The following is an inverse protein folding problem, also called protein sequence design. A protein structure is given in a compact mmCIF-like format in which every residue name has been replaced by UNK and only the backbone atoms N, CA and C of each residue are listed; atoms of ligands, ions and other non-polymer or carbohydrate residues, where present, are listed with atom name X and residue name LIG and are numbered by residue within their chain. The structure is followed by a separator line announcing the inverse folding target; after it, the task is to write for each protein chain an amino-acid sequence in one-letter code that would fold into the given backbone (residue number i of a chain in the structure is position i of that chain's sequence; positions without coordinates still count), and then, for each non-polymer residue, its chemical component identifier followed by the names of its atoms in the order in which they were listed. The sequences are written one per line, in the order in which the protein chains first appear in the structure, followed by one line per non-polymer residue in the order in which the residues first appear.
data_IF_173206643769
#
_entry.id   IF_173206643769
#
_cell.length_a   1.000
_cell.length_b   1.000
_cell.length_c   1.000
_cell.angle_alpha   90.00
_cell.angle_beta   90.00
_cell.angle_gamma   90.00
#
_symmetry.space_group_name_H-M   'P 1'
#
loop_
_entity.id
_entity.type
_entity.pdbx_description
1 polymer ?
#
# COMPACT_ATOMS: atom_id res chain seq x y z
N UNK A 1 7.66 58.43 -36.55
CA UNK A 1 8.62 58.21 -37.99
C UNK A 1 9.46 57.54 -37.33
N UNK A 2 10.05 57.85 -36.79
CA UNK A 2 11.97 56.79 -36.59
C UNK A 2 11.23 56.26 -35.43
N UNK A 3 10.63 56.79 -34.18
CA UNK A 3 10.32 55.36 -33.21
C UNK A 3 9.45 54.56 -33.72
N UNK A 4 8.29 54.87 -34.48
CA UNK A 4 7.58 53.87 -34.66
C UNK A 4 7.83 52.76 -36.15
N UNK A 5 9.09 53.18 -36.63
CA UNK A 5 10.07 51.97 -37.05
C UNK A 5 10.09 51.38 -36.49
N UNK A 6 11.31 51.90 -35.46
CA UNK A 6 11.96 51.01 -34.45
C UNK A 6 11.49 50.18 -33.94
N UNK A 7 10.01 50.07 -33.31
CA UNK A 7 9.56 49.59 -32.53
C UNK A 7 8.54 48.68 -33.30
N UNK A 8 8.70 48.88 -34.64
CA UNK A 8 7.62 47.65 -35.74
C UNK A 8 8.54 46.65 -35.68
N UNK A 9 10.08 47.49 -35.97
CA UNK A 9 11.50 46.22 -35.94
C UNK A 9 11.63 45.71 -34.78
N UNK A 10 11.60 46.42 -33.98
CA UNK A 10 11.48 45.55 -32.23
C UNK A 10 10.66 44.42 -32.53
N UNK A 11 9.10 44.58 -32.77
CA UNK A 11 8.05 43.97 -32.49
C UNK A 11 8.40 42.58 -33.59
N UNK A 12 8.41 42.74 -35.14
CA UNK A 12 9.12 41.79 -36.04
C UNK A 12 10.17 40.76 -35.61
N UNK A 13 10.70 41.55 -34.61
CA UNK A 13 12.42 41.10 -34.24
C UNK A 13 11.83 39.51 -33.03
N UNK A 14 11.29 40.11 -32.30
CA UNK A 14 10.71 39.03 -31.32
C UNK A 14 9.59 38.26 -31.89
N UNK A 15 8.56 37.88 -32.97
CA UNK A 15 8.17 37.71 -33.55
C UNK A 15 8.96 36.20 -33.94
N UNK A 16 10.10 36.47 -34.45
CA UNK A 16 10.85 36.04 -35.67
C UNK A 16 11.89 35.13 -34.60
N UNK A 17 12.21 35.71 -33.45
CA UNK A 17 13.07 34.92 -32.29
C UNK A 17 11.73 33.90 -31.62
N UNK A 18 10.65 34.16 -31.26
CA UNK A 18 9.57 33.49 -31.49
C UNK A 18 9.38 32.15 -32.14
N UNK A 19 9.25 32.48 -33.28
CA UNK A 19 9.00 31.61 -34.34
C UNK A 19 10.32 30.40 -34.19
N UNK A 20 11.33 31.04 -34.47
CA UNK A 20 13.00 30.13 -34.56
C UNK A 20 12.75 29.98 -33.24
N UNK A 21 13.00 29.82 -31.76
CA UNK A 21 12.66 29.36 -30.63
C UNK A 21 11.87 28.35 -30.94
N UNK A 22 10.50 28.61 -31.00
CA UNK A 22 9.57 27.04 -31.16
C UNK A 22 9.92 26.28 -32.38
N UNK A 23 10.44 26.82 -33.34
CA UNK A 23 11.45 25.70 -34.33
C UNK A 23 12.49 24.61 -33.37
N UNK A 24 13.47 25.49 -33.04
CA UNK A 24 14.09 24.82 -32.16
C UNK A 24 13.71 23.84 -31.05
N UNK A 25 12.61 24.35 -30.54
CA UNK A 25 11.89 23.65 -29.25
C UNK A 25 11.00 22.42 -29.82
N UNK A 26 11.01 22.43 -30.95
CA UNK A 26 10.06 21.20 -31.70
C UNK A 26 11.46 20.46 -32.48
N UNK A 27 12.20 20.47 -32.81
CA UNK A 27 13.33 19.97 -33.16
C UNK A 27 14.65 19.01 -32.21
N UNK A 28 14.67 20.15 -31.03
CA UNK A 28 15.69 19.69 -29.83
C UNK A 28 14.52 19.63 -28.72
N UNK A 29 14.00 18.58 -28.91
CA UNK A 29 13.15 17.99 -27.59
C UNK A 29 14.10 17.38 -26.56
N UNK A 30 14.62 18.69 -25.53
CA UNK A 30 15.26 18.32 -24.45
C UNK A 30 15.09 16.85 -23.30
N UNK A 31 14.68 16.15 -23.94
CA UNK A 31 13.99 14.64 -23.40
C UNK A 31 14.88 13.66 -22.49
N UNK A 32 16.19 14.12 -23.47
CA UNK A 32 17.62 13.59 -23.21
C UNK A 32 17.82 13.94 -21.68
N UNK A 33 17.82 15.22 -20.93
CA UNK A 33 18.70 16.05 -20.55
C UNK A 33 17.25 15.73 -19.82
N UNK A 34 16.67 16.60 -19.42
CA UNK A 34 15.58 15.97 -18.39
C UNK A 34 15.60 14.44 -17.70
N UNK A 35 15.15 13.40 -18.68
CA UNK A 35 15.83 12.22 -18.20
C UNK A 35 16.63 11.92 -17.34
N UNK A 36 17.82 12.62 -17.84
CA UNK A 36 19.09 12.44 -17.01
C UNK A 36 18.90 13.28 -15.73
N UNK A 37 18.48 14.78 -15.48
CA UNK A 37 18.20 15.40 -14.77
C UNK A 37 17.29 14.26 -13.73
N UNK A 38 16.08 13.54 -13.79
CA UNK A 38 15.22 13.36 -13.26
C UNK A 38 15.78 12.41 -12.71
N UNK A 39 16.94 11.46 -13.09
CA UNK A 39 17.63 10.13 -12.46
C UNK A 39 18.78 10.88 -11.68
N UNK A 40 19.43 11.84 -11.96
CA UNK A 40 19.86 12.38 -10.90
C UNK A 40 19.69 12.93 -9.38
N UNK A 41 18.39 13.60 -9.99
CA UNK A 41 17.18 13.83 -8.96
C UNK A 41 16.97 13.06 -8.03
N UNK A 42 16.39 11.81 -8.82
CA UNK A 42 16.00 10.44 -7.62
C UNK A 42 17.72 9.88 -6.76
N UNK A 43 18.45 9.89 -7.60
CA UNK A 43 19.67 9.48 -6.98
C UNK A 43 20.61 10.22 -5.78
N UNK A 44 20.20 11.48 -5.49
CA UNK A 44 20.03 12.68 -4.62
C UNK A 44 18.98 12.50 -3.44
N UNK A 45 18.12 12.38 -3.78
CA UNK A 45 16.73 11.95 -2.92
C UNK A 45 17.10 10.91 -1.93
N UNK A 46 16.99 9.38 -3.01
CA UNK A 46 17.94 8.57 -1.82
C UNK A 46 18.94 8.47 -0.80
N UNK A 47 19.68 9.50 -1.67
CA UNK A 47 21.35 9.85 -0.51
C UNK A 47 21.13 10.77 0.19
N UNK A 48 20.21 11.25 0.40
CA UNK A 48 20.19 12.33 1.45
C UNK A 48 18.94 12.00 2.79
N UNK A 49 17.60 11.25 2.12
CA UNK A 49 16.47 10.81 2.83
C UNK A 49 16.46 9.17 3.59
N UNK A 50 17.48 8.50 2.36
CA UNK A 50 17.33 7.03 2.73
C UNK A 50 18.28 6.62 3.36
N UNK A 51 19.45 6.55 2.45
CA UNK A 51 21.08 6.08 2.37
C UNK A 51 21.87 6.77 3.60
N UNK A 52 21.73 7.79 3.96
CA UNK A 52 22.21 8.73 5.42
C UNK A 52 21.60 8.20 6.48
N UNK A 53 20.01 7.50 6.92
CA UNK A 53 19.35 7.89 7.69
C UNK A 53 19.32 6.17 8.31
N UNK A 54 20.01 5.11 7.23
CA UNK A 54 19.97 3.74 7.84
C UNK A 54 20.27 3.51 8.78
N UNK A 55 21.52 4.14 9.33
CA UNK A 55 22.00 3.92 10.64
C UNK A 55 21.67 4.13 12.05
N UNK A 56 19.96 4.77 11.68
CA UNK A 56 18.94 5.55 13.09
C UNK A 56 17.82 5.11 12.72
N UNK A 57 17.72 4.17 13.44
CA UNK A 57 16.31 2.85 13.41
C UNK A 57 15.78 2.86 14.77
N UNK A 58 14.50 3.32 15.03
CA UNK A 58 13.57 3.60 16.00
C UNK A 58 13.35 1.79 16.85
N UNK A 59 13.16 1.14 15.72
CA UNK A 59 13.41 -0.20 16.29
C UNK A 59 13.81 -1.47 16.27
N UNK A 60 15.55 -0.95 16.44
CA UNK A 60 16.77 -1.74 16.53
C UNK A 60 17.42 -1.81 15.59
N UNK A 61 18.61 -1.90 15.56
CA UNK A 61 19.66 -2.22 14.59
C UNK A 61 18.83 -2.97 13.30
N UNK A 62 18.71 -2.67 11.90
CA UNK A 62 18.84 -3.15 11.11
C UNK A 62 19.41 -4.42 10.56
N UNK A 63 18.16 -5.05 10.62
CA UNK A 63 18.93 -6.56 10.35
C UNK A 63 19.30 -6.43 8.60
N UNK A 64 20.26 -7.34 8.20
CA UNK A 64 20.69 -7.61 6.70
C UNK A 64 19.82 -8.06 5.71
N UNK A 65 18.87 -8.84 6.59
CA UNK A 65 17.73 -8.91 5.06
C UNK A 65 17.33 -7.69 5.15
N UNK A 66 16.40 -6.77 5.86
CA UNK A 66 16.12 -6.09 6.01
C UNK A 66 16.19 -4.83 5.01
N UNK A 67 17.47 -4.59 4.90
CA UNK A 67 18.72 -3.81 4.40
C UNK A 67 18.53 -4.13 3.22
N UNK A 68 18.80 -5.57 2.74
CA UNK A 68 18.73 -6.42 1.07
C UNK A 68 17.09 -6.02 0.64
N UNK A 69 16.17 -6.00 1.26
CA UNK A 69 14.98 -5.66 0.97
C UNK A 69 14.72 -4.77 0.41
N UNK A 70 14.90 -3.63 1.48
CA UNK A 70 15.47 -1.83 1.45
C UNK A 70 15.78 -1.55 -0.35
N UNK A 71 17.08 -1.80 -0.34
CA UNK A 71 17.75 -2.17 -1.35
C UNK A 71 16.89 -2.96 -3.18
N UNK A 72 16.32 -3.69 -3.01
CA UNK A 72 15.92 -4.55 -3.96
C UNK A 72 14.97 -3.96 -4.54
N UNK A 73 14.09 -2.97 -3.27
CA UNK A 73 13.04 -2.13 -3.87
C UNK A 73 13.56 -0.99 -4.42
N UNK A 74 14.68 -0.07 -3.94
CA UNK A 74 15.06 0.85 -4.78
C UNK A 74 15.68 0.74 -5.94
N UNK A 75 16.37 -0.49 -6.72
CA UNK A 75 17.06 -0.92 -7.19
C UNK A 75 15.63 -0.61 -8.76
N UNK A 76 14.56 -1.93 -8.18
CA UNK A 76 13.26 -1.99 -8.82
C UNK A 76 12.90 -0.41 -8.90
N UNK A 77 12.73 0.73 -8.26
CA UNK A 77 12.22 1.77 -8.41
C UNK A 77 13.24 2.90 -9.40
N UNK A 78 14.26 2.53 -9.37
CA UNK A 78 15.26 3.48 -10.28
C UNK A 78 15.23 2.42 -11.83
N UNK A 79 15.09 1.12 -12.52
CA UNK A 79 14.81 0.62 -12.77
C UNK A 79 13.59 1.09 -14.00
N UNK A 80 12.25 1.35 -12.87
CA UNK A 80 10.98 1.67 -13.32
C UNK A 80 11.28 2.96 -14.20
N UNK A 81 11.48 3.95 -13.31
CA UNK A 81 12.50 5.32 -14.07
C UNK A 81 12.84 5.39 -15.49
N UNK A 82 13.68 4.17 -15.52
CA UNK A 82 14.68 4.11 -16.30
C UNK A 82 13.60 3.74 -17.68
N UNK A 83 13.07 2.79 -17.46
CA UNK A 83 12.58 1.77 -18.49
C UNK A 83 11.51 2.05 -19.35
N UNK A 84 10.30 2.61 -18.22
CA UNK A 84 8.71 3.17 -18.40
C UNK A 84 8.81 4.05 -19.14
N UNK A 85 8.55 4.07 -20.55
CA UNK A 85 7.85 5.14 -21.25
C UNK A 85 6.75 6.68 -20.56
N UNK A 86 5.89 6.17 -19.31
CA UNK A 86 5.30 6.61 -18.93
C UNK A 86 6.01 7.43 -18.00
N UNK A 87 7.47 7.53 -17.38
CA UNK A 87 8.29 8.59 -16.81
C UNK A 87 8.84 9.17 -18.06
N UNK A 88 9.01 9.10 -18.86
CA UNK A 88 10.23 9.62 -20.33
C UNK A 88 9.48 10.64 -20.96
N UNK A 89 10.10 11.98 -20.90
CA UNK A 89 9.89 12.94 -21.94
C UNK A 89 9.53 13.86 -20.75
N UNK A 90 8.81 15.07 -20.96
CA UNK A 90 8.80 16.31 -20.53
C UNK A 90 7.75 16.88 -20.41
N UNK A 91 6.42 16.18 -20.51
CA UNK A 91 5.00 16.60 -19.85
C UNK A 91 5.01 16.98 -18.81
N UNK A 92 4.05 17.84 -18.01
CA UNK A 92 3.76 17.26 -16.67
C UNK A 92 3.01 16.18 -16.06
N UNK A 93 2.55 15.39 -16.81
CA UNK A 93 1.57 14.23 -16.19
C UNK A 93 2.97 13.42 -15.92
N UNK A 94 4.33 12.77 -16.30
CA UNK A 94 5.03 12.46 -16.45
C UNK A 94 5.81 13.19 -15.37
N UNK A 95 5.99 14.46 -14.67
CA UNK A 95 6.70 15.01 -13.53
C UNK A 95 5.73 14.67 -12.17
N UNK A 96 4.23 14.43 -12.26
CA UNK A 96 3.45 14.13 -11.55
C UNK A 96 3.75 12.74 -11.00
N UNK A 97 3.87 11.60 -11.81
CA UNK A 97 3.85 10.21 -11.49
C UNK A 97 5.43 10.67 -10.80
N UNK A 98 6.52 11.33 -10.87
CA UNK A 98 7.50 11.23 -10.06
C UNK A 98 7.32 11.78 -8.59
N UNK A 99 6.65 12.31 -8.56
CA UNK A 99 6.07 12.48 -7.06
C UNK A 99 5.53 11.42 -6.15
N UNK A 100 4.79 10.72 -6.73
CA UNK A 100 3.67 9.70 -6.38
C UNK A 100 5.16 8.46 -6.41
N UNK A 101 5.77 8.18 -6.83
CA UNK A 101 7.27 7.43 -6.93
C UNK A 101 8.33 7.87 -5.37
N UNK A 102 8.42 8.99 -5.29
CA UNK A 102 8.77 9.49 -4.38
C UNK A 102 8.44 9.08 -2.41
N UNK A 103 6.89 9.75 -3.26
CA UNK A 103 5.71 9.26 -2.00
C UNK A 103 6.04 7.83 -1.51
N UNK A 104 6.35 6.86 -3.09
CA UNK A 104 6.00 5.69 -2.21
C UNK A 104 7.63 5.17 -1.52
N UNK A 105 8.32 5.40 -1.82
CA UNK A 105 9.87 5.52 -1.62
C UNK A 105 10.06 5.65 -0.16
N UNK A 106 9.34 6.97 0.03
CA UNK A 106 9.08 7.54 1.60
C UNK A 106 8.09 6.43 2.11
N UNK A 107 7.14 6.13 1.89
CA UNK A 107 6.13 5.12 2.63
C UNK A 107 7.03 3.53 2.80
N UNK A 108 7.94 3.13 1.83
CA UNK A 108 8.86 2.02 2.05
C UNK A 108 9.73 1.98 2.80
N UNK A 109 10.34 3.29 2.97
CA UNK A 109 11.50 3.13 4.22
C UNK A 109 10.76 3.76 5.07
N UNK A 110 9.84 4.47 5.55
CA UNK A 110 9.31 4.29 6.91
C UNK A 110 8.78 3.12 7.42
N UNK A 111 8.11 2.39 6.44
CA UNK A 111 8.14 0.80 6.88
C UNK A 111 9.51 0.21 7.19
N UNK A 112 10.73 0.46 6.35
CA UNK A 112 11.74 -0.74 6.72
C UNK A 112 12.64 -0.13 8.14
N UNK A 113 11.78 1.24 8.65
CA UNK A 113 12.27 2.11 10.24
C UNK A 113 11.74 1.42 11.00
N UNK A 114 10.80 0.68 11.43
CA UNK A 114 10.06 -0.02 12.05
C UNK A 114 10.91 -1.62 12.51
N UNK A 115 11.21 -2.13 11.48
CA UNK A 115 12.22 -3.13 11.71
C UNK A 115 10.87 -4.52 11.99
N UNK A 116 9.54 -4.33 11.90
CA UNK A 116 8.41 -5.62 12.31
C UNK A 116 8.78 -6.66 11.27
N UNK A 117 8.54 -8.10 11.80
CA UNK A 117 8.79 -9.23 10.79
C UNK A 117 8.61 -9.26 9.50
N UNK A 118 7.18 -8.97 9.14
CA UNK A 118 6.15 -8.53 8.07
C UNK A 118 7.54 -8.22 7.19
N UNK A 119 8.41 -7.45 7.01
CA UNK A 119 9.27 -6.61 6.29
C UNK A 119 10.21 -7.18 5.98
N UNK A 120 10.66 -8.74 6.39
CA UNK A 120 11.81 -9.26 5.87
C UNK A 120 11.17 -10.60 5.36
N UNK A 121 9.71 -10.92 4.84
CA UNK A 121 9.44 -11.31 3.57
C UNK A 121 8.51 -10.61 3.06
N UNK A 122 8.40 -9.18 3.28
CA UNK A 122 7.39 -8.28 2.04
C UNK A 122 7.72 -8.86 0.96
N UNK A 123 8.98 -8.31 0.14
CA UNK A 123 8.99 -8.93 -1.14
C UNK A 123 8.38 -10.25 -1.70
N UNK A 124 8.24 -11.67 -1.23
CA UNK A 124 7.83 -12.98 -1.40
C UNK A 124 6.19 -12.76 -1.33
N UNK A 125 5.55 -12.28 -0.07
CA UNK A 125 4.54 -11.83 0.02
C UNK A 125 3.89 -11.00 -0.80
N UNK A 126 4.31 -9.53 -1.26
CA UNK A 126 4.01 -9.10 -2.31
C UNK A 126 3.77 -9.42 -3.60
N UNK A 127 4.74 -10.30 -3.72
CA UNK A 127 4.91 -11.26 -5.12
C UNK A 127 3.48 -11.88 -5.09
N UNK A 128 3.15 -12.79 -3.85
CA UNK A 128 2.41 -13.93 -4.13
C UNK A 128 0.52 -13.27 -4.05
N UNK A 129 0.61 -11.72 -3.32
CA UNK A 129 -0.24 -10.73 -3.42
C UNK A 129 -0.51 -10.52 -5.08
N UNK A 130 0.13 -10.33 -5.54
CA UNK A 130 0.30 -9.92 -7.16
C UNK A 130 0.35 -10.57 -8.49
N UNK A 131 0.46 -12.12 -7.78
CA UNK A 131 0.16 -12.79 -9.07
C UNK A 131 -1.12 -13.76 -8.79
N UNK A 132 -1.83 -13.19 -7.23
CA UNK A 132 -2.79 -14.07 -6.90
C UNK A 132 -4.22 -13.27 -6.80
N UNK A 133 -5.64 -13.69 -7.43
CA UNK A 133 -6.60 -13.02 -7.01
C UNK A 133 -6.89 -13.06 -5.51
N UNK A 134 -6.59 -14.24 -4.63
CA UNK A 134 -6.73 -14.39 -3.48
C UNK A 134 -5.58 -14.96 -2.99
N UNK A 135 -4.97 -14.19 -1.38
CA UNK A 135 -4.06 -14.49 -0.60
C UNK A 135 -4.42 -14.54 1.08
N UNK A 136 -4.25 -16.34 0.94
CA UNK A 136 -4.50 -16.06 2.76
C UNK A 136 -3.00 -15.94 3.94
N UNK A 137 -3.31 -15.18 4.65
CA UNK A 137 -2.11 -14.92 4.99
C UNK A 137 -1.88 -15.72 6.42
N UNK A 138 -1.38 -16.11 7.14
CA UNK A 138 -1.28 -17.02 8.49
C UNK A 138 0.16 -16.32 9.40
N UNK A 139 -0.08 -15.71 10.39
CA UNK A 139 1.11 -14.85 10.90
C UNK A 139 0.50 -14.36 12.08
N UNK A 140 1.59 -14.05 12.94
CA UNK A 140 1.27 -14.29 14.18
C UNK A 140 0.75 -12.58 14.36
N UNK A 141 0.16 -12.63 16.26
CA UNK A 141 -0.29 -10.60 16.04
C UNK A 141 0.99 -10.08 16.48
N UNK A 142 1.12 -9.16 16.36
CA UNK A 142 2.45 -7.73 16.62
C UNK A 142 3.49 -8.13 15.38
N UNK A 143 3.02 -9.35 14.16
CA UNK A 143 4.44 -9.17 13.12
C UNK A 143 3.72 -8.04 12.68
N UNK A 144 3.69 -6.89 12.10
CA UNK A 144 2.67 -5.58 11.64
C UNK A 144 2.17 -5.99 10.54
N UNK A 145 1.00 -6.90 10.24
CA UNK A 145 0.22 -7.41 9.63
C UNK A 145 -1.10 -5.76 9.39
N UNK A 146 -1.46 -5.55 10.25
CA UNK A 146 -2.90 -4.87 10.54
C UNK A 146 -2.23 -3.17 9.83
N UNK A 147 -0.85 -3.23 9.95
CA UNK A 147 -0.37 -1.65 10.13
C UNK A 147 0.41 -1.21 8.63
N UNK A 148 1.91 -2.62 8.72
CA UNK A 148 2.87 -2.22 7.75
C UNK A 148 2.25 -2.68 6.53
N UNK A 149 1.76 -3.88 6.33
CA UNK A 149 1.21 -4.89 4.79
C UNK A 149 0.11 -3.54 4.00
N UNK A 150 -1.02 -2.90 4.90
CA UNK A 150 -1.60 -2.14 3.98
C UNK A 150 -1.02 -0.69 3.37
N UNK A 151 0.44 -0.33 4.32
CA UNK A 151 1.14 1.01 3.88
C UNK A 151 1.75 0.32 2.78
N UNK A 152 3.08 -0.65 2.51
CA UNK A 152 3.09 -1.24 1.68
C UNK A 152 2.57 -1.72 0.39
N UNK A 153 1.51 -1.84 0.55
CA UNK A 153 0.97 -2.06 -0.56
C UNK A 153 0.11 -0.64 -1.07
N UNK A 154 0.19 0.27 -0.82
CA UNK A 154 0.26 1.43 -0.98
C UNK A 154 1.68 2.20 -1.96
N UNK A 155 2.70 1.88 -1.67
CA UNK A 155 4.14 1.80 -2.11
C UNK A 155 4.08 1.16 -2.70
N UNK A 156 3.26 0.04 -3.80
CA UNK A 156 3.64 -1.20 -4.76
C UNK A 156 2.22 -0.25 -5.55
N UNK A 157 1.73 0.77 -5.60
CA UNK A 157 0.88 1.30 -6.14
C UNK A 157 -0.45 0.94 -6.53
N UNK A 158 -0.94 0.52 -5.25
CA UNK A 158 -2.49 -0.23 -5.32
C UNK A 158 -3.12 0.94 -4.95
N UNK A 159 -4.15 1.36 -5.54
CA UNK A 159 -4.86 2.73 -5.30
C UNK A 159 -5.79 2.58 -4.33
N UNK A 160 -6.08 1.45 -3.68
CA UNK A 160 -6.89 1.45 -2.69
C UNK A 160 -6.85 0.44 -1.39
N UNK A 161 -6.83 0.26 0.25
CA UNK A 161 -6.56 -1.07 0.37
C UNK A 161 -7.70 -0.70 1.64
N UNK A 162 -8.96 -1.51 1.84
CA UNK A 162 -10.14 -1.34 2.40
C UNK A 162 -9.61 -2.60 3.69
N UNK A 163 -9.04 -2.30 4.94
CA UNK A 163 -9.02 -3.39 6.02
C UNK A 163 -9.90 -3.61 7.13
N UNK A 164 -10.68 -4.38 6.95
CA UNK A 164 -11.35 -4.78 8.16
C UNK A 164 -10.60 -4.85 9.67
N UNK A 165 -11.11 -4.62 10.59
CA UNK A 165 -11.57 -4.62 12.21
C UNK A 165 -12.34 -5.75 12.76
N UNK A 166 -12.51 -6.41 13.46
CA UNK A 166 -13.76 -6.50 14.10
C UNK A 166 -14.27 -5.67 15.35
N UNK A 167 -13.28 -5.10 15.51
CA UNK A 167 -13.95 -4.05 16.94
C UNK A 167 -13.68 -2.66 16.39
N UNK A 168 -14.54 -1.50 16.71
CA UNK A 168 -14.67 -0.24 16.34
C UNK A 168 -13.36 0.63 17.04
N UNK A 169 -12.86 0.68 17.78
CA UNK A 169 -11.71 0.77 18.76
C UNK A 169 -10.22 0.57 17.90
N UNK A 170 -10.11 -0.34 17.21
CA UNK A 170 -9.01 -0.40 16.39
C UNK A 170 -8.91 0.04 15.33
N UNK A 171 -10.59 0.31 14.43
CA UNK A 171 -9.91 0.78 13.07
C UNK A 171 -9.31 2.38 13.67
N UNK A 172 -9.96 3.13 14.67
CA UNK A 172 -9.43 4.69 14.68
C UNK A 172 -7.69 4.75 15.52
N UNK A 173 -7.42 3.83 16.03
CA UNK A 173 -6.04 3.56 16.56
C UNK A 173 -4.87 3.27 15.55
N UNK A 174 -5.48 2.00 14.77
CA UNK A 174 -4.82 2.09 13.26
C UNK A 174 -4.26 2.41 12.80
N UNK A 175 -5.46 2.97 12.46
CA UNK A 175 -5.81 4.59 11.31
C UNK A 175 -4.71 5.61 11.58
N UNK A 176 -4.55 6.08 13.19
CA UNK A 176 -3.45 6.88 13.87
C UNK A 176 -2.22 6.56 13.89
N UNK A 177 -1.88 4.86 13.69
CA UNK A 177 -0.56 4.54 13.86
C UNK A 177 0.03 4.71 12.84
N UNK A 178 -0.46 4.25 11.35
CA UNK A 178 -0.09 4.28 10.50
C UNK A 178 -0.09 5.41 9.79
N UNK A 179 -0.92 6.48 9.96
CA UNK A 179 0.09 8.08 10.10
C UNK A 179 1.08 8.29 10.84
N UNK A 180 1.36 8.16 11.74
CA UNK A 180 2.38 8.63 12.21
C UNK A 180 3.45 7.85 12.14
N UNK A 181 3.26 6.54 11.65
CA UNK A 181 4.70 5.86 11.38
C UNK A 181 5.23 6.10 9.96
N UNK A 182 4.25 6.15 8.72
CA UNK A 182 4.76 7.01 7.38
C UNK A 182 4.57 8.03 7.32
N UNK A 183 4.69 9.17 8.51
CA UNK A 183 4.44 10.56 8.25
C UNK A 183 3.57 11.50 7.18
N UNK A 184 2.88 10.77 7.19
CA UNK A 184 1.48 11.10 5.58
C UNK A 184 0.19 10.86 6.25
N UNK A 185 -0.47 11.60 6.02
CA UNK A 185 -2.43 11.14 6.02
C UNK A 185 -2.87 10.71 4.91
N UNK A 186 -2.40 9.16 5.23
CA UNK A 186 -2.97 8.02 4.47
C UNK A 186 -4.04 6.97 4.36
N UNK A 187 -3.88 7.59 5.77
CA UNK A 187 -5.19 6.62 6.12
C UNK A 187 -6.68 7.03 7.14
N UNK A 188 -7.98 6.38 6.85
CA UNK A 188 -9.26 7.32 7.03
C UNK A 188 -9.79 5.94 7.91
N UNK A 189 -11.08 6.00 8.70
CA UNK A 189 -11.78 4.93 8.99
C UNK A 189 -13.06 5.16 9.19
N UNK A 190 -13.70 4.19 8.66
CA UNK A 190 -15.26 4.17 8.82
C UNK A 190 -15.89 3.03 9.80
N UNK A 191 -17.11 3.71 10.81
CA UNK A 191 -17.50 2.49 11.65
C UNK A 191 -19.04 3.26 11.59
N UNK A 192 -19.92 1.66 12.17
CA UNK A 192 -21.15 2.59 12.30
C UNK A 192 -21.12 3.50 13.28
N UNK A 193 -22.18 4.87 12.26
CA UNK A 193 -22.12 6.48 13.00
C UNK A 193 -21.14 7.25 13.24
N UNK A 194 -19.83 6.60 12.94
CA UNK A 194 -19.24 7.70 12.63
C UNK A 194 -18.19 7.26 11.44
N UNK A 195 -17.35 8.49 10.70
CA UNK A 195 -16.33 7.95 9.64
C UNK A 195 -15.18 9.03 9.75
N UNK A 196 -13.87 9.00 9.67
CA UNK A 196 -12.95 10.26 9.19
C UNK A 196 -12.27 9.82 7.91
N UNK A 197 -11.94 10.71 7.26
CA UNK A 197 -11.19 10.90 5.96
C UNK A 197 -11.35 9.72 5.18
N UNK A 198 -12.79 8.91 4.90
CA UNK A 198 -12.88 7.69 4.16
C UNK A 198 -12.40 7.74 2.42
N UNK A 199 -11.76 9.22 2.20
CA UNK A 199 -11.00 9.06 0.80
C UNK A 199 -9.88 9.05 0.60
N UNK A 200 -9.15 7.92 1.92
CA UNK A 200 -7.95 8.47 2.27
C UNK A 200 -7.82 6.76 1.32
N UNK A 201 -6.48 6.64 0.76
CA UNK A 201 -5.78 5.42 0.40
C UNK A 201 -6.41 4.18 0.97
N UNK A 202 -5.58 4.35 2.50
CA UNK A 202 -5.92 3.35 3.90
C UNK A 202 -7.13 3.59 4.10
N UNK A 203 -8.13 2.35 3.98
CA UNK A 203 -9.67 2.45 4.95
C UNK A 203 -9.70 1.48 5.79
N UNK A 204 -9.78 1.95 6.83
CA UNK A 204 -10.31 0.94 8.35
C UNK A 204 -11.62 0.74 8.41
N UNK A 205 -12.22 -0.37 8.42
CA UNK A 205 -13.68 -0.90 8.43
C UNK A 205 -13.59 -1.75 9.52
N UNK A 206 -15.07 -1.13 10.04
CA UNK A 206 -15.48 -2.45 11.15
C UNK A 206 -16.10 -3.73 9.92
N UNK A 207 -15.90 -4.94 10.32
CA UNK A 207 -16.51 -5.97 9.25
C UNK A 207 -17.75 -6.06 9.22
N UNK A 208 -18.87 -5.87 10.59
CA UNK A 208 -20.33 -5.43 10.02
C UNK A 208 -20.59 -4.21 9.22
N UNK A 209 -19.85 -3.17 8.94
CA UNK A 209 -19.57 -2.09 8.24
C UNK A 209 -19.74 -2.67 6.63
N UNK A 210 -18.43 -2.94 6.63
CA UNK A 210 -18.34 -4.00 5.11
C UNK A 210 -19.53 -4.51 4.92
N UNK A 211 -19.61 -5.51 5.40
CA UNK A 211 -20.62 -6.69 5.70
C UNK A 211 -22.24 -5.63 5.06
N UNK A 212 -22.31 -4.73 5.45
CA UNK A 212 -23.64 -3.78 5.41
C UNK A 212 -23.98 -3.04 3.92
N UNK A 213 -21.99 -2.69 3.39
CA UNK A 213 -22.08 -1.61 2.39
C UNK A 213 -21.87 -3.16 1.19
N UNK A 214 -21.69 -4.40 1.58
CA UNK A 214 -21.46 -5.39 0.27
C UNK A 214 -22.93 -5.98 0.13
N UNK A 215 -23.73 -6.04 0.92
CA UNK A 215 -25.53 -6.27 0.68
C UNK A 215 -25.91 -5.23 0.14
N UNK A 216 -25.86 -4.27 0.34
CA UNK A 216 -26.85 -3.29 -0.14
C UNK A 216 -25.99 -2.43 -1.13
N UNK A 217 -24.52 -2.61 -1.47
CA UNK A 217 -24.34 -1.64 -2.41
C UNK A 217 -22.75 -2.35 -3.24
N UNK A 218 -23.27 -3.18 -3.98
CA UNK A 218 -22.32 -3.58 -5.46
C UNK A 218 -21.70 -2.31 -5.85
N UNK A 219 -22.02 -0.92 -5.49
CA UNK A 219 -21.00 0.33 -6.22
C UNK A 219 -20.12 0.77 -5.13
N UNK A 220 -19.85 -0.05 -3.66
CA UNK A 220 -18.29 0.09 -3.34
C UNK A 220 -17.68 -0.43 -3.55
N UNK A 221 -17.86 -1.29 -4.71
CA UNK A 221 -16.70 -1.96 -4.87
C UNK A 221 -16.56 -1.74 -6.68
N UNK A 222 -17.71 -1.48 -7.15
CA UNK A 222 -17.80 -0.80 -8.53
C UNK A 222 -17.10 0.76 -8.57
N UNK A 223 -17.42 1.09 -7.27
CA UNK A 223 -16.71 2.70 -7.44
C UNK A 223 -15.56 3.26 -7.27
N UNK A 224 -15.12 1.90 -6.14
CA UNK A 224 -13.73 1.60 -5.60
C UNK A 224 -12.68 1.00 -6.84
N UNK A 225 -13.49 0.06 -7.79
CA UNK A 225 -12.96 -1.01 -9.23
C UNK A 225 -12.95 -0.15 -10.47
N UNK A 226 -13.66 1.44 -10.71
CA UNK A 226 -13.18 2.07 -11.84
C UNK A 226 -12.14 1.86 -12.77
N UNK A 227 -12.74 2.01 -14.14
CA UNK A 227 -11.14 1.73 -14.95
C UNK A 227 -9.94 2.16 -14.63
N UNK A 228 -8.49 0.79 -14.32
CA UNK A 228 -7.23 1.01 -13.85
C UNK A 228 -6.98 1.09 -12.66
N UNK A 229 -8.14 1.14 -11.85
CA UNK A 229 -7.82 0.95 -10.27
C UNK A 229 -7.67 -0.46 -9.74
N UNK A 230 -6.34 -0.79 -9.00
CA UNK A 230 -6.09 -1.94 -8.54
C UNK A 230 -6.58 -1.69 -6.62
N UNK A 231 -7.72 -2.60 -6.36
CA UNK A 231 -8.14 -2.45 -5.28
C UNK A 231 -8.10 -3.54 -4.33
N UNK A 232 -7.53 -3.55 -2.80
CA UNK A 232 -7.24 -4.64 -2.16
C UNK A 232 -8.31 -4.62 -1.08
N UNK A 233 -9.12 -5.12 -1.22
CA UNK A 233 -10.10 -6.35 0.25
C UNK A 233 -9.22 -6.95 1.61
N UNK A 234 -8.77 -6.04 2.46
CA UNK A 234 -8.15 -7.07 3.58
C UNK A 234 -8.86 -7.58 4.06
N UNK A 235 -9.30 -8.96 4.34
CA UNK A 235 -10.01 -9.56 5.83
C UNK A 235 -9.43 -9.58 6.68
N UNK A 236 -9.30 -9.38 7.69
CA UNK A 236 -8.57 -9.38 9.14
C UNK A 236 -8.81 -10.12 10.07
N UNK A 237 -8.44 -10.90 10.85
CA UNK A 237 -8.84 -11.58 12.07
C UNK A 237 -9.49 -12.33 11.70
N UNK A 238 -9.10 -13.06 10.82
CA UNK A 238 -10.56 -14.12 10.41
C UNK A 238 -10.84 -15.49 11.58
N UNK A 239 -9.82 -15.20 12.41
CA UNK A 239 -10.00 -16.43 13.54
C UNK A 239 -11.13 -16.00 14.51
N UNK A 240 -11.50 -14.42 14.81
CA UNK A 240 -12.66 -14.26 15.80
C UNK A 240 -13.90 -14.78 15.15
N UNK A 241 -14.25 -15.85 14.16
CA UNK A 241 -15.36 -16.70 13.51
C UNK A 241 -16.65 -15.68 13.70
N UNK A 242 -16.51 -14.07 13.39
CA UNK A 242 -17.79 -13.46 13.42
C UNK A 242 -18.10 -13.65 12.56
N UNK A 243 -19.68 -13.83 12.35
CA UNK A 243 -20.65 -13.97 11.42
C UNK A 243 -20.44 -12.49 10.21
N UNK A 244 -20.56 -11.91 10.56
CA UNK A 244 -20.31 -10.51 9.89
C UNK A 244 -18.81 -11.07 8.65
N UNK A 245 -17.79 -11.41 9.27
CA UNK A 245 -16.96 -11.89 8.67
C UNK A 245 -16.59 -13.10 7.78
N UNK A 246 -17.89 -14.34 8.01
CA UNK A 246 -17.95 -15.19 7.15
C UNK A 246 -19.06 -14.77 5.85
N UNK A 247 -19.88 -13.93 6.28
CA UNK A 247 -21.00 -13.09 4.90
C UNK A 247 -19.83 -12.40 4.54
N UNK A 248 -19.24 -11.85 4.85
CA UNK A 248 -18.44 -10.92 3.77
C UNK A 248 -17.78 -12.14 2.64
N UNK A 249 -16.91 -13.42 3.69
CA UNK A 249 -16.31 -13.56 2.85
C UNK A 249 -17.06 -14.69 1.67
N UNK A 250 -18.49 -15.05 1.93
CA UNK A 250 -19.35 -15.60 1.30
C UNK A 250 -19.53 -14.63 0.25
N UNK A 251 -20.26 -13.56 0.45
CA UNK A 251 -20.40 -12.68 -0.81
C UNK A 251 -18.71 -12.33 -1.77
N UNK A 252 -17.56 -11.88 -1.19
CA UNK A 252 -16.37 -11.64 -2.07
C UNK A 252 -16.65 -13.30 -2.77
N UNK A 253 -16.97 -14.69 -2.59
CA UNK A 253 -16.47 -15.73 -3.28
C UNK A 253 -17.72 -15.67 -4.29
N UNK A 254 -19.11 -15.20 -4.04
CA UNK A 254 -20.37 -14.87 -4.94
C UNK A 254 -20.20 -13.97 -5.99
N UNK A 255 -19.22 -12.93 -5.75
CA UNK A 255 -18.89 -11.92 -6.86
C UNK A 255 -17.58 -12.21 -7.27
N UNK A 256 -16.62 -12.70 -7.05
CA UNK A 256 -15.61 -12.89 -8.49
C UNK A 256 -15.79 -14.28 -9.14
N UNK A 257 -16.99 -15.04 -8.13
CA UNK A 257 -17.90 -15.86 -9.28
C UNK A 257 -18.67 -15.33 -10.52
N UNK A 258 -19.41 -14.01 -9.80
CA UNK A 258 -20.98 -13.94 -10.78
C UNK A 258 -19.71 -12.96 -11.80
N UNK A 259 -18.48 -12.34 -11.52
CA UNK A 259 -18.06 -11.30 -12.20
C UNK A 259 -16.51 -11.29 -12.37
N UNK A 260 -16.45 -11.98 -13.77
CA UNK A 260 -14.94 -12.73 -13.90
C UNK A 260 -13.98 -11.18 -14.36
N UNK A 261 -14.51 -10.34 -14.72
CA UNK A 261 -13.65 -9.02 -14.78
C UNK A 261 -12.93 -8.44 -13.22
N UNK A 262 -14.14 -8.35 -12.41
CA UNK A 262 -12.92 -8.08 -10.53
C UNK A 262 -11.98 -9.16 -10.80
N UNK A 263 -11.69 -10.17 -11.20
CA UNK A 263 -10.39 -10.70 -10.91
C UNK A 263 -9.04 -10.15 -10.86
N UNK A 264 -9.06 -9.07 -12.71
CA UNK A 264 -7.53 -8.23 -13.00
C UNK A 264 -8.25 -7.25 -12.12
N UNK A 265 -9.51 -6.79 -11.40
CA UNK A 265 -9.49 -5.13 -10.58
C UNK A 265 -9.11 -5.54 -9.08
N UNK A 266 -9.53 -6.58 -8.40
CA UNK A 266 -9.28 -6.43 -7.26
C UNK A 266 -8.49 -7.93 -6.42
N UNK A 267 -8.11 -7.53 -5.46
CA UNK A 267 -7.35 -8.57 -4.98
C UNK A 267 -7.87 -8.80 -3.48
N UNK A 268 -8.24 -10.43 -3.00
CA UNK A 268 -8.66 -10.57 -1.78
C UNK A 268 -7.13 -10.76 -0.53
N UNK A 269 -7.14 -10.31 0.40
CA UNK A 269 -6.20 -10.40 0.91
C UNK A 269 -7.11 -11.42 2.67
N UNK A 270 -6.83 -12.34 2.85
CA UNK A 270 -7.47 -13.11 3.96
C UNK A 270 -6.68 -13.29 5.32
N UNK A 271 -6.52 -13.07 6.42
CA UNK A 271 -5.68 -13.37 7.21
C UNK A 271 -6.57 -13.79 8.78
N UNK A 272 -5.55 -14.78 9.12
CA UNK A 272 -5.79 -15.53 10.44
C UNK A 272 -4.27 -15.84 10.73
N UNK A 273 -4.78 -15.67 12.21
CA UNK A 273 -3.76 -16.41 13.44
C UNK A 273 -3.50 -18.07 13.46
N UNK A 274 -4.91 -18.24 12.62
CA UNK A 274 -4.62 -19.79 12.32
C UNK A 274 -5.77 -20.29 10.95
N UNK A 275 -5.27 -20.90 10.58
CA UNK A 275 -5.50 -21.06 8.44
C UNK A 275 -6.85 -22.21 9.12
N UNK A 276 -7.96 -22.02 9.41
CA UNK A 276 -8.75 -22.93 9.02
C UNK A 276 -8.95 -23.08 7.63
N UNK A 277 -8.80 -24.35 6.83
CA UNK A 277 -8.57 -24.94 5.67
C UNK A 277 -9.88 -25.40 5.03
N UNK A 278 -11.26 -24.25 5.46
CA UNK A 278 -12.22 -24.51 4.85
C UNK A 278 -12.80 -22.79 4.40
N UNK A 279 -11.70 -21.34 4.38
CA UNK A 279 -11.50 -20.82 3.83
C UNK A 279 -10.93 -20.25 2.36
N UNK A 280 -9.64 -21.31 2.41
CA UNK A 280 -8.83 -21.49 0.93
C UNK A 280 -10.06 -21.79 0.12
N UNK A 281 -10.78 -23.73 0.46
CA UNK A 281 -11.62 -24.12 -0.11
C UNK A 281 -12.40 -23.64 -0.71
N UNK A 282 -13.34 -22.55 -0.21
CA UNK A 282 -14.54 -21.59 -0.95
C UNK A 282 -14.22 -20.70 -2.32
N UNK A 283 -13.06 -20.27 -2.10
CA UNK A 283 -12.04 -19.88 -3.29
C UNK A 283 -11.45 -20.69 -4.11
N UNK A 284 -10.67 -21.62 -4.01
CA UNK A 284 -10.26 -22.55 -5.23
C UNK A 284 -11.63 -23.36 -5.97
N UNK A 285 -12.73 -23.40 -5.33
CA UNK A 285 -13.23 -23.62 -6.50
C UNK A 285 -14.42 -22.83 -7.32
N UNK A 286 -13.67 -21.53 -7.26
CA UNK A 286 -14.28 -20.53 -8.31
C UNK A 286 -13.25 -20.66 -9.76
N UNK A 287 -13.50 -20.77 -10.75
CA UNK A 287 -13.14 -20.93 -11.81
C UNK A 287 -12.19 -19.51 -12.56
N UNK A 288 -10.96 -20.06 -12.23
CA UNK A 288 -10.02 -18.77 -12.43
C UNK A 288 -9.78 -17.90 -11.76
N UNK A 289 -10.17 -18.34 -10.44
CA UNK A 289 -9.30 -17.42 -9.64
C UNK A 289 -8.53 -18.11 -8.70
N UNK A 290 -7.32 -17.16 -9.15
CA UNK A 290 -6.03 -17.51 -8.30
C UNK A 290 -5.64 -17.86 -6.92
N UNK A 291 -5.07 -18.65 -5.70
CA UNK A 291 -5.29 -18.62 -4.81
C UNK A 291 -4.13 -19.28 -4.46
N UNK A 292 -3.43 -18.28 -3.22
CA UNK A 292 -2.02 -18.48 -2.48
C UNK A 292 -2.33 -18.35 -0.85
N UNK A 293 -1.20 -19.32 -0.23
CA UNK A 293 -1.40 -19.49 0.88
C UNK A 293 0.26 -19.35 1.60
N UNK A 294 0.22 -17.97 2.58
CA UNK A 294 1.56 -17.33 2.89
C UNK A 294 1.64 -17.56 4.32
N UNK A 295 2.54 -18.41 4.80
CA UNK A 295 2.64 -18.68 6.39
C UNK A 295 3.42 -18.53 7.27
N UNK A 296 3.76 -17.36 7.80
CA UNK A 296 5.16 -16.91 8.61
C UNK A 296 5.01 -17.09 10.52
N UNK A 297 4.70 -18.18 10.46
CA UNK A 297 4.09 -19.21 11.77
C UNK A 297 5.81 -19.45 12.55
N UNK A 298 6.92 -19.01 12.06
CA UNK A 298 7.94 -18.88 12.34
C UNK A 298 8.68 -18.41 12.99
N UNK A 299 7.66 -16.59 13.16
CA UNK A 299 8.50 -15.71 13.77
C UNK A 299 7.68 -14.95 14.32
N UNK A 300 7.13 -15.06 15.22
CA UNK A 300 6.93 -15.57 16.82
C UNK A 300 7.43 -13.97 17.55
N UNK A 301 6.40 -13.24 17.55
CA UNK A 301 7.34 -12.39 18.78
C UNK A 301 6.84 -12.95 20.39
N UNK A 302 6.82 -13.64 20.14
CA UNK A 302 5.85 -14.24 21.65
C UNK A 302 6.96 -14.07 22.49
N UNK A 303 7.34 -13.71 24.04
CA UNK A 303 8.37 -13.64 25.06
C UNK A 303 7.70 -14.56 25.19
N UNK A 304 8.74 -15.50 26.56
CA UNK A 304 8.46 -16.72 27.13
C UNK A 304 7.40 -16.10 28.29
N UNK A 305 6.31 -16.82 28.40
CA UNK A 305 5.54 -16.73 29.28
C UNK A 305 5.81 -17.95 30.47
N UNK A 306 6.16 -17.45 31.76
CA UNK A 306 6.03 -18.69 33.06
C UNK A 306 4.58 -18.98 33.67
N UNK A 307 4.27 -20.22 33.15
CA UNK A 307 2.54 -20.78 33.44
C UNK A 307 2.68 -20.88 34.30
N UNK A 308 2.70 -20.39 35.73
CA UNK A 308 2.04 -21.32 37.10
C UNK A 308 0.76 -21.76 37.66
N UNK A 309 0.78 -22.82 37.54
CA UNK A 309 -0.61 -23.67 37.84
C UNK A 309 -0.94 -23.67 39.58
N UNK A 310 -1.40 -22.73 39.93
CA UNK A 310 -1.76 -23.27 41.39
C UNK A 310 -3.42 -24.11 41.72
N UNK A 311 -3.10 -24.71 42.35
CA UNK A 311 -4.46 -25.84 42.54
C UNK A 311 -5.29 -25.17 43.68
N UNK A 312 -6.65 -24.81 43.25
CA UNK A 312 -7.64 -24.94 44.41
C UNK A 312 -7.47 -23.23 45.59
N UNK A 313 -7.14 -22.17 44.82
CA UNK A 313 -7.43 -20.81 45.31
C UNK A 313 -7.83 -20.38 44.56
N UNK A 314 -8.43 -19.40 44.92
CA UNK A 314 -9.51 -18.43 44.47
C UNK A 314 -8.85 -17.55 43.47
N UNK A 315 -9.05 -16.93 42.39
CA UNK A 315 -8.65 -16.25 41.54
C UNK A 315 -7.76 -14.83 42.44
N UNK A 316 -8.80 -14.23 42.85
CA UNK A 316 -9.04 -12.90 43.80
C UNK A 316 -8.14 -13.14 44.81
N UNK A 317 -7.73 -14.58 45.37
CA UNK A 317 -6.80 -14.39 46.84
C UNK A 317 -5.03 -14.52 46.36
N UNK A 318 -5.12 -14.70 44.67
CA UNK A 318 -3.58 -14.61 43.94
C UNK A 318 -3.28 -13.06 43.54
N UNK A 319 -4.25 -12.49 43.31
CA UNK A 319 -4.09 -11.05 43.26
C UNK A 319 -3.45 -10.35 44.01
N UNK A 320 -4.00 -10.60 45.57
CA UNK A 320 -3.50 -9.47 46.22
C UNK A 320 -2.22 -9.77 47.18
N UNK A 321 -1.67 -10.46 46.70
CA UNK A 321 -0.30 -10.77 46.59
C UNK A 321 0.90 -10.17 45.96
#
# INVERSE_FOLDING_TARGET
MINDSIENSSIKFRQEIGKLTNIYLEQDTFSHDINLLKVTALNAFIRDHVLHQQNSTKGGAPNKTSVSILNQYIDRIRKLLSTKDVYQGCTLEHFQMIVSLLQSIMIYYNCFLLQLPLFNVSIDLLKQIENNTVTTIETATGSGKSTLLPALLIAEGYDKVIVTQPRRLPCSMISQRVNSMVKEDLTGWAISGAEKNVRAKILYVTDGLLKERLLNDENLITQNTKLNKSVIFFIDEVHERSINIDLCLALFARLLKLNPDFKTKMKLIISSATLDSSVPDLYRNIPGCTLSVFNLTSISTRFPISVNRVAGENILDLVQQ
#
